data_IF_235791245788
#
_entry.id   IF_235791245788
#
_cell.length_a   1.000
_cell.length_b   1.000
_cell.length_c   1.000
_cell.angle_alpha   90.00
_cell.angle_beta   90.00
_cell.angle_gamma   90.00
#
_symmetry.space_group_name_H-M   'P 1'
#
loop_
_entity.id
_entity.type
_entity.pdbx_description
1 polymer ?
#
# COMPACT_ATOMS: atom_id res chain seq x y z
N UNK A 1 0.31 -41.99 -11.60
CA UNK A 1 -0.35 -41.44 -12.92
C UNK A 1 0.29 -41.19 -13.94
N UNK A 2 0.06 -40.59 -15.09
CA UNK A 2 0.81 -40.43 -16.34
C UNK A 2 0.45 -39.42 -17.21
N UNK A 3 0.66 -38.73 -17.85
CA UNK A 3 0.41 -38.19 -19.37
C UNK A 3 -0.03 -38.61 -20.36
N UNK A 4 -1.37 -38.78 -21.14
CA UNK A 4 -1.00 -39.17 -22.57
C UNK A 4 -0.99 -38.52 -23.35
N UNK A 5 -0.53 -38.66 -24.49
CA UNK A 5 0.20 -38.07 -25.69
C UNK A 5 0.62 -36.73 -25.80
N UNK A 6 1.18 -35.83 -26.75
CA UNK A 6 1.86 -34.56 -27.02
C UNK A 6 1.19 -33.82 -28.00
N UNK A 7 0.91 -32.75 -27.66
CA UNK A 7 0.77 -32.44 -26.31
C UNK A 7 -0.41 -33.21 -25.70
N UNK A 8 0.01 -33.32 -24.70
CA UNK A 8 -1.16 -34.09 -23.44
C UNK A 8 -2.11 -33.98 -23.47
N UNK A 9 -2.87 -34.76 -23.89
CA UNK A 9 -4.83 -34.56 -23.99
C UNK A 9 -5.21 -35.44 -22.98
N UNK A 10 -4.81 -36.64 -21.91
CA UNK A 10 -5.10 -37.30 -20.74
C UNK A 10 -4.11 -37.66 -20.06
N UNK A 11 -5.15 -37.93 -18.57
CA UNK A 11 -4.28 -38.93 -17.63
C UNK A 11 -4.46 -40.18 -17.66
N UNK A 12 -3.50 -41.05 -17.44
CA UNK A 12 -3.72 -42.13 -17.20
C UNK A 12 -3.39 -42.85 -15.66
N UNK A 13 -3.80 -43.73 -14.79
CA UNK A 13 -3.94 -43.67 -13.94
C UNK A 13 -4.23 -45.67 -13.55
N UNK A 14 -3.01 -45.95 -13.32
CA UNK A 14 -2.66 -47.45 -13.08
C UNK A 14 -3.09 -47.83 -11.71
N UNK A 15 -4.37 -48.40 -11.38
CA UNK A 15 -5.23 -48.91 -10.42
C UNK A 15 -4.49 -50.43 -9.66
N UNK A 16 -4.99 -50.72 -8.48
CA UNK A 16 -4.76 -51.79 -8.14
C UNK A 16 -5.54 -53.20 -9.22
N UNK A 17 -4.38 -54.13 -9.45
CA UNK A 17 -4.80 -55.82 -10.43
C UNK A 17 -4.78 -55.15 -11.81
N UNK A 18 -3.30 -53.98 -12.24
CA UNK A 18 -3.04 -53.65 -13.68
C UNK A 18 -4.74 -52.97 -14.34
N UNK A 19 -6.02 -52.13 -13.84
CA UNK A 19 -6.58 -51.45 -14.32
C UNK A 19 -5.96 -50.62 -14.51
N UNK A 20 -5.89 -50.11 -16.04
CA UNK A 20 -5.92 -48.62 -16.39
C UNK A 20 -7.21 -47.84 -16.65
N UNK A 21 -6.97 -46.49 -15.61
CA UNK A 21 -7.83 -45.89 -16.06
C UNK A 21 -7.34 -44.55 -16.93
N UNK A 22 -8.34 -44.07 -18.26
CA UNK A 22 -7.97 -43.02 -18.59
C UNK A 22 -9.44 -41.72 -18.45
N UNK A 23 -8.41 -40.36 -18.21
CA UNK A 23 -9.32 -39.51 -17.93
C UNK A 23 -8.82 -38.17 -18.91
N UNK A 24 -10.16 -37.77 -20.12
CA UNK A 24 -9.42 -36.32 -20.41
C UNK A 24 -8.85 -35.76 -20.29
N UNK A 25 -7.86 -34.33 -20.96
CA UNK A 25 -7.81 -33.32 -19.36
C UNK A 25 -8.81 -31.98 -20.15
N UNK A 26 -9.31 -31.48 -19.62
CA UNK A 26 -10.46 -30.24 -19.90
C UNK A 26 -9.51 -29.14 -20.79
N UNK A 27 -8.37 -28.64 -20.67
CA UNK A 27 -7.50 -27.72 -21.37
C UNK A 27 -6.26 -28.49 -21.30
N UNK A 28 -4.88 -28.01 -21.85
CA UNK A 28 -3.17 -27.47 -22.35
C UNK A 28 -2.67 -28.04 -20.79
N UNK A 29 -1.74 -28.95 -20.64
CA UNK A 29 -0.74 -28.97 -19.23
C UNK A 29 0.08 -28.11 -19.64
N UNK A 30 0.73 -27.01 -18.54
CA UNK A 30 2.08 -26.32 -18.88
C UNK A 30 2.98 -27.32 -18.76
N UNK A 31 4.27 -26.86 -19.67
CA UNK A 31 5.39 -27.53 -19.44
C UNK A 31 6.32 -27.86 -18.14
N UNK A 32 6.02 -26.77 -17.11
CA UNK A 32 6.12 -27.13 -15.44
C UNK A 32 5.98 -28.38 -14.79
N UNK A 33 4.60 -28.05 -15.00
CA UNK A 33 3.47 -29.58 -14.98
C UNK A 33 4.04 -30.54 -15.47
N UNK A 34 3.99 -30.72 -16.72
CA UNK A 34 4.52 -31.88 -17.17
C UNK A 34 5.48 -32.72 -16.55
N UNK A 35 6.53 -31.56 -16.57
CA UNK A 35 7.48 -32.18 -15.79
C UNK A 35 8.01 -32.69 -14.51
N UNK A 36 7.05 -32.70 -14.00
CA UNK A 36 6.43 -33.19 -12.73
C UNK A 36 5.20 -34.66 -12.77
N UNK A 37 4.56 -34.50 -13.64
CA UNK A 37 3.52 -36.08 -13.77
C UNK A 37 5.02 -36.43 -14.84
N UNK A 38 5.90 -36.72 -15.29
CA UNK A 38 6.55 -37.36 -16.13
C UNK A 38 7.45 -38.29 -15.52
N UNK A 39 8.08 -36.98 -14.22
CA UNK A 39 8.84 -37.73 -13.05
C UNK A 39 8.34 -38.59 -12.18
N UNK A 40 7.14 -38.78 -11.95
CA UNK A 40 6.31 -38.96 -10.94
C UNK A 40 6.48 -38.26 -9.50
N UNK A 41 6.54 -36.98 -9.80
CA UNK A 41 7.35 -35.90 -8.09
C UNK A 41 6.08 -35.40 -7.90
N UNK A 42 5.56 -36.21 -6.87
CA UNK A 42 4.88 -35.23 -5.83
C UNK A 42 5.87 -33.51 -5.46
N UNK A 43 4.96 -32.89 -5.25
CA UNK A 43 5.97 -31.56 -4.25
C UNK A 43 5.28 -32.09 -2.90
N UNK A 44 5.81 -31.68 -2.55
CA UNK A 44 5.66 -31.39 -0.60
C UNK A 44 5.92 -29.69 -0.43
N UNK A 45 4.74 -29.24 -0.15
CA UNK A 45 5.00 -28.07 0.50
C UNK A 45 5.16 -28.04 2.29
N UNK A 46 6.50 -27.67 2.53
CA UNK A 46 6.89 -27.50 3.76
C UNK A 46 5.97 -26.51 4.43
N UNK A 47 5.17 -27.24 5.91
CA UNK A 47 4.31 -25.90 6.70
C UNK A 47 4.53 -24.60 6.82
N UNK A 48 5.82 -24.02 6.85
CA UNK A 48 6.44 -22.96 6.92
C UNK A 48 6.45 -22.35 5.73
N UNK A 49 5.82 -22.82 4.90
CA UNK A 49 5.96 -22.39 3.00
C UNK A 49 4.26 -22.45 2.82
N UNK A 50 3.02 -22.85 3.49
CA UNK A 50 2.16 -23.28 3.13
C UNK A 50 1.50 -21.63 2.84
N UNK A 51 1.34 -21.13 3.45
CA UNK A 51 0.50 -19.87 4.10
C UNK A 51 1.30 -18.49 2.33
N UNK A 52 2.31 -18.78 2.03
CA UNK A 52 2.96 -18.51 0.68
C UNK A 52 2.52 -18.98 -0.17
N UNK A 53 2.53 -20.44 -0.12
CA UNK A 53 2.20 -20.86 -1.46
C UNK A 53 0.45 -20.51 -1.58
N UNK A 54 -0.11 -20.71 -0.78
CA UNK A 54 -1.79 -20.32 -0.67
C UNK A 54 -1.82 -18.78 -1.30
N UNK A 55 -0.83 -18.03 -0.96
CA UNK A 55 -0.90 -16.45 -1.60
C UNK A 55 -0.43 -16.39 -3.21
N UNK A 56 0.57 -16.99 -3.32
CA UNK A 56 1.50 -16.57 -4.67
C UNK A 56 1.11 -17.48 -5.55
N UNK A 57 0.80 -18.80 -5.10
CA UNK A 57 0.63 -19.57 -6.28
C UNK A 57 -0.59 -20.39 -6.25
N UNK A 58 -1.12 -20.30 -5.87
CA UNK A 58 -2.90 -21.10 -5.35
C UNK A 58 -3.73 -20.61 -6.49
N UNK A 59 -4.15 -19.23 -6.37
CA UNK A 59 -5.13 -18.28 -7.15
C UNK A 59 -4.54 -19.17 -8.74
N UNK A 60 -3.20 -18.89 -9.17
CA UNK A 60 -2.91 -19.63 -10.74
C UNK A 60 -3.07 -20.34 -10.88
N UNK A 61 -2.95 -21.65 -9.72
CA UNK A 61 -3.23 -22.93 -10.50
C UNK A 61 -4.68 -23.26 -10.41
N UNK A 62 -6.10 -22.19 -9.44
CA UNK A 62 -7.27 -22.52 -9.20
C UNK A 62 -7.66 -22.18 -10.78
N UNK A 63 -7.23 -20.83 -10.94
CA UNK A 63 -7.27 -19.69 -12.40
C UNK A 63 -7.29 -20.91 -13.95
N UNK A 64 -6.46 -21.70 -13.45
CA UNK A 64 -5.66 -22.88 -14.55
C UNK A 64 -6.73 -23.73 -14.63
N UNK A 65 -7.51 -24.11 -13.91
CA UNK A 65 -8.55 -25.29 -13.14
C UNK A 65 -7.27 -26.60 -13.15
N UNK A 66 -6.13 -26.38 -12.45
CA UNK A 66 -5.23 -27.11 -11.84
C UNK A 66 -5.15 -27.70 -10.46
N UNK A 67 -6.28 -26.82 -9.96
CA UNK A 67 -6.81 -27.78 -8.38
C UNK A 67 -8.18 -27.89 -8.65
N UNK A 68 -8.56 -29.06 -7.87
CA UNK A 68 -10.33 -29.15 -8.05
C UNK A 68 -11.04 -28.19 -7.43
N UNK A 69 -12.27 -28.25 -7.87
CA UNK A 69 -13.22 -27.70 -7.28
C UNK A 69 -13.65 -27.87 -6.05
N UNK A 70 -13.90 -27.57 -5.01
CA UNK A 70 -13.98 -27.58 -3.42
C UNK A 70 -12.70 -27.85 -2.73
N UNK A 71 -11.74 -27.83 -2.81
CA UNK A 71 -9.92 -27.87 -2.32
C UNK A 71 -9.80 -26.45 -1.65
N UNK A 72 -10.88 -25.84 -2.07
CA UNK A 72 -10.48 -24.40 -0.88
C UNK A 72 -11.62 -23.65 -1.58
N UNK A 73 -12.08 -22.33 -0.59
CA UNK A 73 -13.35 -22.06 -0.71
C UNK A 73 -12.61 -20.27 -1.27
N UNK A 74 -12.84 -19.88 -2.66
CA UNK A 74 -12.72 -18.31 -2.84
C UNK A 74 -13.05 -16.86 -1.90
N UNK A 75 -13.18 -17.21 -0.77
CA UNK A 75 -13.58 -16.66 0.29
C UNK A 75 -12.54 -16.75 0.73
N UNK A 76 -11.54 -17.76 1.28
CA UNK A 76 -10.24 -17.89 1.86
C UNK A 76 -8.82 -16.85 0.60
N UNK A 77 -9.50 -16.33 -0.43
CA UNK A 77 -8.59 -15.42 -1.13
C UNK A 77 -8.28 -14.70 -0.10
N UNK A 78 -6.88 -14.07 0.08
CA UNK A 78 -6.43 -13.21 0.76
C UNK A 78 -6.87 -12.08 0.05
N UNK A 79 -7.84 -11.07 0.79
CA UNK A 79 -8.16 -9.79 -0.20
C UNK A 79 -6.72 -8.51 -0.08
N UNK A 80 -6.51 -7.61 -0.74
CA UNK A 80 -5.62 -6.94 -1.08
C UNK A 80 -6.02 -5.77 0.39
N UNK A 81 -5.67 -5.06 1.36
CA UNK A 81 -4.94 -4.18 2.16
C UNK A 81 -4.30 -2.89 1.46
N UNK A 82 -5.23 -2.05 1.72
CA UNK A 82 -4.36 -0.73 0.96
C UNK A 82 -2.97 -0.16 2.22
N UNK A 83 -1.75 0.06 1.85
CA UNK A 83 -0.48 0.76 2.75
C UNK A 83 -0.29 1.71 2.19
N UNK A 84 -0.28 2.75 3.25
CA UNK A 84 0.79 4.11 2.92
C UNK A 84 1.91 4.03 3.97
N UNK A 85 3.02 4.26 3.85
CA UNK A 85 3.88 4.23 4.52
C UNK A 85 4.29 5.77 4.25
N UNK A 86 4.10 5.79 5.49
CA UNK A 86 4.71 7.63 5.92
C UNK A 86 6.57 7.78 6.06
N UNK A 87 7.33 8.27 5.64
CA UNK A 87 8.77 8.59 6.06
C UNK A 87 9.03 10.26 6.53
N UNK A 88 9.01 10.52 7.39
CA UNK A 88 9.16 11.69 7.95
C UNK A 88 10.81 12.22 7.93
N UNK A 89 10.97 13.51 7.70
CA UNK A 89 12.15 14.16 7.23
C UNK A 89 12.86 15.59 7.66
N UNK A 90 13.60 16.03 8.08
CA UNK A 90 13.60 17.22 8.89
C UNK A 90 13.40 18.21 7.79
N UNK A 91 12.68 19.20 7.94
CA UNK A 91 11.73 20.57 7.72
C UNK A 91 10.65 20.17 7.27
N UNK A 92 9.87 19.53 7.95
CA UNK A 92 8.28 19.06 7.67
C UNK A 92 8.32 18.46 6.43
N UNK A 93 9.32 18.03 5.70
CA UNK A 93 9.32 16.94 5.01
C UNK A 93 8.56 15.25 4.67
N UNK A 94 7.80 14.90 4.49
CA UNK A 94 6.80 13.74 4.49
C UNK A 94 6.77 13.04 2.83
N UNK A 95 7.65 11.53 2.89
CA UNK A 95 8.30 10.97 1.61
C UNK A 95 6.36 10.23 2.42
N UNK A 96 5.66 9.69 0.88
CA UNK A 96 4.54 9.22 0.99
C UNK A 96 4.77 8.04 0.20
N UNK A 97 4.55 6.51 0.43
CA UNK A 97 4.70 4.82 -0.99
C UNK A 97 3.57 4.53 -0.39
N UNK A 98 2.95 4.47 -1.31
CA UNK A 98 1.47 3.36 -1.28
C UNK A 98 2.28 2.04 -1.47
N UNK A 99 0.88 1.15 -1.13
CA UNK A 99 1.82 -0.26 -1.62
C UNK A 99 -0.01 -1.29 -1.15
N UNK A 100 0.40 -2.61 -1.33
CA UNK A 100 -0.91 -3.00 -0.99
C UNK A 100 -0.27 -4.90 -0.32
N UNK A 101 -0.98 -5.16 0.65
CA UNK A 101 -1.16 -5.97 1.93
C UNK A 101 -1.41 -7.19 1.51
N UNK A 102 -1.25 -8.30 1.27
CA UNK A 102 -1.93 -9.54 1.52
C UNK A 102 -1.81 -10.60 1.95
N UNK A 103 -2.73 -11.08 3.19
CA UNK A 103 -2.64 -11.97 4.28
C UNK A 103 -3.44 -13.26 4.22
N UNK A 104 -2.12 -14.23 4.17
CA UNK A 104 -3.38 -15.91 4.15
C UNK A 104 -2.10 -16.44 5.25
N UNK A 105 -3.35 -16.88 6.28
CA UNK A 105 -2.94 -16.93 7.82
C UNK A 105 -2.42 -16.56 8.54
N UNK A 106 -1.04 -16.65 8.77
CA UNK A 106 -0.05 -15.77 9.93
C UNK A 106 0.53 -15.40 8.90
N UNK A 107 1.20 -15.60 7.59
CA UNK A 107 1.24 -15.59 6.42
C UNK A 107 1.14 -13.93 5.60
N UNK A 108 2.13 -12.95 5.82
CA UNK A 108 2.03 -11.47 5.01
C UNK A 108 2.71 -11.40 4.04
N UNK A 109 2.63 -10.71 2.81
CA UNK A 109 3.10 -10.30 1.68
C UNK A 109 2.71 -8.88 1.37
N UNK A 110 3.55 -8.05 1.52
CA UNK A 110 3.73 -6.39 0.97
C UNK A 110 4.18 -6.52 -0.67
N UNK A 111 3.65 -6.03 -1.28
CA UNK A 111 3.35 -6.11 -2.67
C UNK A 111 3.29 -4.51 -2.94
N UNK A 112 4.07 -4.10 -4.23
CA UNK A 112 4.46 -2.67 -4.77
C UNK A 112 3.42 -2.23 -5.09
N UNK A 113 3.01 -1.10 -5.12
CA UNK A 113 1.18 -0.53 -5.53
C UNK A 113 1.36 -0.60 -7.25
N UNK A 114 2.46 -0.92 -8.00
CA UNK A 114 2.46 -1.10 -9.43
C UNK A 114 2.83 -2.59 -9.35
N UNK A 115 1.74 -3.86 -10.17
CA UNK A 115 1.91 -5.14 -10.37
C UNK A 115 3.51 -5.46 -10.84
N UNK A 116 4.20 -6.24 -10.62
CA UNK A 116 5.49 -6.57 -11.31
C UNK A 116 5.66 -7.92 -11.89
N UNK A 117 6.36 -8.19 -12.85
CA UNK A 117 5.67 -9.90 -13.61
C UNK A 117 6.20 -10.72 -12.75
N UNK A 118 5.13 -11.97 -12.91
CA UNK A 118 5.18 -12.87 -11.48
C UNK A 118 4.38 -12.94 -10.91
N UNK A 119 3.45 -11.36 -10.44
CA UNK A 119 2.98 -10.89 -9.19
C UNK A 119 0.90 -11.47 -9.89
N UNK A 120 0.61 -12.45 -10.62
CA UNK A 120 -0.26 -13.15 -11.15
C UNK A 120 -1.42 -13.50 -10.00
N UNK A 121 -1.04 -13.45 -8.96
CA UNK A 121 -1.68 -13.72 -7.64
C UNK A 121 -2.99 -12.39 -7.14
N UNK A 122 -2.00 -11.32 -7.75
CA UNK A 122 -2.77 -10.55 -7.20
C UNK A 122 -4.61 -10.12 -7.49
N UNK A 123 -5.48 -9.35 -7.03
CA UNK A 123 -6.77 -9.28 -6.99
C UNK A 123 -6.66 -7.74 -7.58
N UNK A 124 -6.15 -7.49 -8.69
CA UNK A 124 -6.04 -6.21 -9.56
C UNK A 124 -7.68 -5.48 -9.80
N UNK A 125 -8.75 -6.35 -9.34
CA UNK A 125 -10.19 -5.55 -9.06
C UNK A 125 -10.31 -5.32 -8.20
N UNK A 126 -9.86 -5.37 -6.70
CA UNK A 126 -10.13 -5.18 -5.49
C UNK A 126 -9.10 -4.57 -5.26
N UNK A 127 -7.67 -4.33 -5.72
CA UNK A 127 -6.96 -3.04 -5.63
C UNK A 127 -7.36 -1.73 -6.15
N UNK A 128 -8.12 -1.92 -7.52
CA UNK A 128 -8.34 -0.56 -8.33
C UNK A 128 -9.35 -0.22 -7.09
N UNK A 129 -10.40 -0.69 -6.42
CA UNK A 129 -11.57 -0.23 -5.66
C UNK A 129 -10.45 0.58 -4.68
N UNK A 130 -9.84 -0.06 -4.04
CA UNK A 130 -9.16 0.81 -2.94
C UNK A 130 -8.19 1.71 -3.35
N UNK A 131 -7.86 1.87 -4.44
CA UNK A 131 -7.46 2.56 -5.11
C UNK A 131 -8.41 3.72 -5.31
N UNK A 132 -9.25 3.87 -5.74
CA UNK A 132 -10.10 5.06 -5.97
C UNK A 132 -10.85 5.17 -4.54
N UNK A 133 -11.08 4.65 -3.72
CA UNK A 133 -11.92 5.28 -2.65
C UNK A 133 -10.48 6.05 -2.03
N UNK A 134 -9.04 5.83 -2.02
CA UNK A 134 -8.21 6.61 -1.07
C UNK A 134 -7.74 7.62 -2.00
N UNK A 135 -8.27 7.52 -3.57
CA UNK A 135 -7.83 8.95 -4.48
C UNK A 135 -8.81 9.94 -3.95
N UNK A 136 -10.43 9.48 -3.80
CA UNK A 136 -11.65 10.34 -3.30
C UNK A 136 -11.35 10.90 -2.00
N UNK A 137 -10.40 10.11 -0.84
CA UNK A 137 -10.03 10.99 0.44
C UNK A 137 -8.69 11.58 0.51
N UNK A 138 -8.00 11.38 -0.44
CA UNK A 138 -6.45 12.44 -0.25
C UNK A 138 -6.62 13.64 -1.30
N UNK A 139 -8.04 13.75 -1.56
CA UNK A 139 -8.88 15.08 -2.66
C UNK A 139 -7.89 15.90 -3.15
N UNK A 140 -7.91 17.33 -2.99
CA UNK A 140 -7.05 18.04 -4.13
C UNK A 140 -5.40 18.11 -3.32
N UNK A 141 -5.01 17.36 -2.76
CA UNK A 141 -4.00 17.41 -2.06
C UNK A 141 -2.75 17.31 -3.46
N UNK A 142 -2.00 18.52 -3.28
CA UNK A 142 -1.23 18.62 -4.48
C UNK A 142 0.24 16.97 -4.57
N UNK A 143 0.47 16.95 -5.80
CA UNK A 143 1.64 15.40 -5.96
C UNK A 143 1.14 14.14 -5.23
N UNK A 144 -0.44 14.01 -5.00
CA UNK A 144 -0.55 12.34 -4.60
C UNK A 144 -1.43 11.92 -5.78
N UNK A 145 -1.83 13.14 -6.99
CA UNK A 145 -2.26 12.34 -8.14
C UNK A 145 -1.28 12.60 -8.99
N UNK A 146 -1.11 11.42 -9.66
CA UNK A 146 -0.24 11.63 -10.92
C UNK A 146 -0.85 12.50 -11.71
N UNK A 147 -0.22 13.48 -12.42
CA UNK A 147 -0.73 14.38 -13.61
C UNK A 147 -1.38 14.56 -14.20
N UNK A 148 -2.09 13.71 -15.21
CA UNK A 148 -2.26 13.23 -16.52
C UNK A 148 -3.15 12.08 -16.31
N UNK A 149 -3.34 11.09 -14.62
CA UNK A 149 -4.43 10.16 -14.76
C UNK A 149 -4.73 10.31 -13.43
N UNK A 150 -6.16 10.16 -13.41
CA UNK A 150 -6.71 10.01 -12.43
C UNK A 150 -6.39 9.09 -11.57
N UNK A 151 -5.09 8.80 -10.83
CA UNK A 151 -4.62 7.80 -10.11
C UNK A 151 -3.86 8.37 -9.02
N UNK A 152 -4.18 7.32 -8.13
CA UNK A 152 -2.71 7.58 -6.54
C UNK A 152 -1.08 7.73 -7.22
N UNK A 153 -0.39 8.80 -7.18
CA UNK A 153 1.06 8.87 -7.34
C UNK A 153 1.28 7.77 -6.39
N UNK A 154 2.29 6.46 -6.67
CA UNK A 154 2.66 5.99 -5.73
C UNK A 154 3.93 6.15 -4.83
N UNK A 155 4.32 7.58 -5.26
CA UNK A 155 5.55 7.41 -4.15
C UNK A 155 5.04 8.84 -4.54
N UNK A 156 5.22 10.00 -3.26
CA UNK A 156 4.86 11.34 -3.36
C UNK A 156 5.52 11.90 -1.89
N UNK A 157 5.86 13.27 -2.09
CA UNK A 157 6.20 14.12 -1.51
C UNK A 157 5.58 15.46 -1.04
N UNK A 158 5.05 15.58 0.27
CA UNK A 158 4.46 16.48 0.34
C UNK A 158 5.29 17.45 1.68
N UNK A 159 5.35 18.48 2.01
CA UNK A 159 6.24 20.11 2.85
C UNK A 159 5.56 20.28 3.21
N UNK A 160 5.85 21.06 4.51
CA UNK A 160 5.60 22.01 5.22
C UNK A 160 3.91 22.22 5.61
N UNK A 161 3.22 23.01 5.02
CA UNK A 161 1.46 23.38 5.14
C UNK A 161 0.70 21.93 4.62
N UNK A 162 1.51 21.66 3.38
CA UNK A 162 0.94 20.31 2.82
C UNK A 162 0.77 19.08 3.30
N UNK A 163 2.43 18.86 4.00
CA UNK A 163 2.46 17.77 4.74
C UNK A 163 1.73 17.56 6.05
N UNK A 164 1.47 18.96 6.49
CA UNK A 164 0.63 19.28 7.94
C UNK A 164 -0.86 19.18 7.78
N UNK A 165 -1.29 19.65 6.45
CA UNK A 165 -3.34 19.38 6.26
C UNK A 165 -3.09 18.00 5.84
N UNK A 166 -2.31 17.06 5.36
CA UNK A 166 -2.25 16.09 4.97
C UNK A 166 -2.48 15.23 5.99
N UNK A 167 -1.46 15.24 7.53
CA UNK A 167 -1.60 14.92 8.70
C UNK A 167 -3.33 14.85 9.45
N UNK A 168 -3.49 16.26 8.99
CA UNK A 168 -5.02 16.44 10.08
C UNK A 168 -5.99 16.17 8.97
N UNK A 169 -5.76 16.42 7.97
CA UNK A 169 -7.24 16.27 7.30
C UNK A 169 -7.09 15.03 6.45
N UNK A 170 -6.68 14.34 5.94
CA UNK A 170 -6.47 12.83 4.62
C UNK A 170 -6.25 11.64 5.81
N UNK A 171 -5.17 11.87 6.13
CA UNK A 171 -4.50 10.99 6.87
C UNK A 171 -5.71 10.33 7.99
N UNK A 172 -6.71 10.60 8.46
CA UNK A 172 -7.55 10.28 9.58
C UNK A 172 -8.94 9.65 8.71
N UNK A 173 -9.12 10.14 7.71
CA UNK A 173 -9.98 9.45 6.73
C UNK A 173 -9.32 8.49 6.35
N UNK A 174 -8.41 7.91 5.74
CA UNK A 174 -7.65 7.22 5.11
C UNK A 174 -7.58 5.95 5.99
N UNK A 175 -6.90 6.19 7.35
CA UNK A 175 -7.13 5.29 8.49
C UNK A 175 -8.89 4.67 9.11
N UNK A 176 -9.44 5.94 8.76
CA UNK A 176 -11.14 5.21 8.98
C UNK A 176 -11.78 4.12 8.01
N UNK A 177 -11.03 4.13 6.87
CA UNK A 177 -11.61 3.65 5.68
C UNK A 177 -10.18 2.01 5.48
N UNK A 178 -9.47 1.88 6.32
CA UNK A 178 -8.61 0.76 6.70
C UNK A 178 -7.69 0.73 6.48
N UNK A 179 -6.68 2.07 5.91
CA UNK A 179 -5.61 2.09 4.87
C UNK A 179 -4.58 2.03 6.14
N UNK A 180 -3.71 0.56 6.46
CA UNK A 180 -2.62 0.30 6.73
C UNK A 180 -1.41 1.20 6.64
N UNK A 181 -1.60 1.82 7.84
CA UNK A 181 -0.28 3.46 8.15
C UNK A 181 0.71 2.94 8.73
N UNK A 182 2.26 3.41 8.23
CA UNK A 182 3.27 2.77 8.74
C UNK A 182 4.32 4.55 9.06
N UNK A 183 4.50 4.52 9.85
CA UNK A 183 5.45 5.72 10.57
C UNK A 183 7.15 5.48 10.42
N UNK A 184 7.74 6.27 9.56
CA UNK A 184 9.30 5.91 10.01
C UNK A 184 9.72 7.59 9.74
N UNK A 185 10.58 7.40 10.71
CA UNK A 185 11.78 8.84 11.53
C UNK A 185 10.81 9.62 12.45
N UNK A 186 10.91 9.98 13.06
CA UNK A 186 10.29 11.02 14.46
C UNK A 186 9.36 11.82 13.47
N UNK A 187 7.90 11.33 14.01
CA UNK A 187 6.74 11.79 14.19
C UNK A 187 6.30 13.24 14.37
N UNK A 188 6.16 14.56 13.33
CA UNK A 188 5.65 15.78 14.06
C UNK A 188 4.33 15.75 14.40
N UNK A 189 4.15 16.54 15.70
CA UNK A 189 2.93 16.87 15.99
C UNK A 189 2.12 17.85 15.10
N UNK A 190 1.30 17.65 14.20
CA UNK A 190 0.42 18.85 13.87
C UNK A 190 -0.70 19.03 14.37
N UNK A 191 -0.85 20.18 14.90
CA UNK A 191 -1.96 20.69 15.49
C UNK A 191 -2.93 21.70 14.16
N UNK A 192 -3.81 21.57 14.01
CA UNK A 192 -4.74 23.03 13.70
C UNK A 192 -5.82 23.33 14.99
N UNK A 193 -4.70 24.67 14.29
CA UNK A 193 -4.97 25.90 15.39
C UNK A 193 -6.36 26.93 15.37
N UNK A 194 -7.46 26.72 16.23
CA UNK A 194 -9.08 26.61 16.05
C UNK A 194 -9.07 28.57 16.17
N UNK A 195 -8.27 28.89 16.89
CA UNK A 195 -8.26 30.43 17.21
C UNK A 195 -7.04 31.15 16.68
N UNK A 196 -7.91 32.29 15.82
CA UNK A 196 -7.06 33.31 14.75
C UNK A 196 -5.84 33.43 16.25
N UNK A 197 -4.45 33.98 15.24
CA UNK A 197 -3.30 34.08 15.85
C UNK A 197 -3.70 35.35 16.38
N UNK A 198 -3.14 35.90 17.60
CA UNK A 198 -2.90 37.24 17.98
C UNK A 198 -1.49 37.67 18.38
N UNK A 199 -1.44 39.03 17.54
CA UNK A 199 -0.21 39.59 17.48
C UNK A 199 -0.63 41.20 17.84
N UNK A 200 0.61 41.27 18.59
CA UNK A 200 0.70 42.39 19.54
C UNK A 200 2.12 42.91 19.33
N UNK A 201 2.11 44.47 19.39
CA UNK A 201 3.55 44.51 18.73
C UNK A 201 3.56 45.83 20.07
N UNK A 202 4.49 45.82 20.65
CA UNK A 202 5.07 46.82 21.84
C UNK A 202 6.69 47.22 21.06
N UNK A 203 6.77 49.03 21.47
CA UNK A 203 7.85 49.43 20.64
C UNK A 203 8.33 49.87 22.21
N UNK A 204 9.62 49.92 22.45
CA UNK A 204 10.09 50.24 23.40
C UNK A 204 11.35 51.75 23.19
N UNK A 205 10.94 52.28 23.96
CA UNK A 205 12.09 53.63 23.53
C UNK A 205 13.55 53.19 24.26
N UNK A 206 14.57 53.38 23.27
CA UNK A 206 16.24 52.89 23.39
C UNK A 206 17.16 54.01 24.11
N UNK A 207 16.41 55.29 24.43
CA UNK A 207 16.33 56.34 25.08
C UNK A 207 17.72 57.29 24.23
N UNK A 208 18.24 56.45 22.76
CA UNK A 208 19.24 57.16 22.07
C UNK A 208 18.15 57.70 20.72
N UNK A 209 18.61 59.11 20.56
CA UNK A 209 18.08 59.61 19.55
C UNK A 209 17.32 58.91 18.48
N UNK A 210 15.86 59.07 17.81
CA UNK A 210 15.46 58.17 16.43
C UNK A 210 15.17 56.55 16.62
N UNK A 211 15.73 56.22 17.33
CA UNK A 211 15.62 54.49 17.27
C UNK A 211 14.40 53.98 18.37
N UNK A 212 13.68 53.17 17.91
CA UNK A 212 12.45 52.37 18.65
C UNK A 212 12.68 50.60 18.86
N UNK A 213 13.04 49.92 19.82
CA UNK A 213 12.74 48.64 19.30
C UNK A 213 11.52 47.62 19.11
N UNK A 214 11.26 47.32 17.85
CA UNK A 214 9.68 46.74 18.07
C UNK A 214 9.59 45.56 18.53
N UNK A 215 9.16 45.05 19.12
CA UNK A 215 9.12 44.28 19.88
C UNK A 215 7.61 42.98 19.81
N UNK A 216 7.20 42.25 18.48
CA UNK A 216 6.20 41.50 18.01
C UNK A 216 6.49 40.25 18.71
N UNK A 217 4.99 40.10 19.38
CA UNK A 217 4.34 38.58 19.98
C UNK A 217 3.57 38.38 19.02
N UNK A 218 3.64 36.97 18.58
CA UNK A 218 2.77 36.25 17.92
C UNK A 218 2.19 35.18 18.94
N UNK A 219 0.67 35.30 19.29
CA UNK A 219 0.16 34.10 20.15
C UNK A 219 -0.73 33.42 18.95
N UNK A 220 -0.67 31.96 19.17
CA UNK A 220 -1.56 30.77 18.58
C UNK A 220 -2.15 30.36 19.48
N UNK A 221 -2.95 30.20 19.65
CA UNK A 221 -4.56 29.24 21.14
C UNK A 221 -3.57 28.99 22.31
N UNK A 222 -2.89 30.31 22.86
CA UNK A 222 -2.40 30.50 24.00
C UNK A 222 -0.71 30.50 23.80
N UNK A 223 0.15 30.16 22.79
CA UNK A 223 0.74 29.37 22.60
C UNK A 223 2.07 30.26 22.14
N UNK A 224 3.06 31.10 22.55
CA UNK A 224 4.05 31.92 21.64
C UNK A 224 4.62 31.47 20.86
N UNK A 225 4.47 31.88 19.39
CA UNK A 225 5.41 31.08 18.08
C UNK A 225 6.08 32.71 17.78
N UNK A 226 7.66 32.12 17.53
CA UNK A 226 8.55 32.92 17.28
C UNK A 226 8.52 33.66 15.79
N UNK A 227 8.00 35.12 15.87
CA UNK A 227 7.87 36.03 14.51
C UNK A 227 8.54 35.45 13.35
N UNK A 228 10.12 35.39 13.93
CA UNK A 228 11.03 34.94 12.81
C UNK A 228 10.58 33.40 12.52
N UNK A 229 10.23 32.76 12.50
CA UNK A 229 9.56 31.49 12.36
C UNK A 229 8.41 31.40 11.39
N UNK A 230 7.63 32.38 11.75
CA UNK A 230 6.02 32.61 11.00
C UNK A 230 6.54 33.87 9.90
N UNK A 231 7.15 34.77 9.76
CA UNK A 231 7.86 35.46 8.85
C UNK A 231 8.77 34.73 7.75
N UNK A 232 9.45 33.78 8.54
CA UNK A 232 10.00 32.99 6.93
C UNK A 232 9.49 31.54 6.58
N UNK A 233 8.23 31.59 7.03
CA UNK A 233 7.36 30.47 6.62
C UNK A 233 6.34 31.50 5.54
N UNK A 234 5.95 32.97 5.38
CA UNK A 234 5.16 33.32 4.96
C UNK A 234 6.36 34.05 3.85
N UNK A 235 7.05 34.23 4.05
CA UNK A 235 8.55 34.83 2.97
C UNK A 235 8.98 33.77 1.68
N UNK A 236 8.80 32.44 1.88
CA UNK A 236 8.95 31.23 1.29
C UNK A 236 7.78 30.61 0.71
N UNK A 237 6.17 30.99 0.97
CA UNK A 237 5.65 30.63 0.40
C UNK A 237 4.82 31.23 -1.27
#
# INVERSE_FOLDING_TARGET
RFLIGEPAHGVGELGPGGRLRLRPLAGTVPDAIRGLFNRNLAVTIPAQDAGRFQLMYLPALVQRGLVPPGTWDPEDLPHPELTLGLTHEPGHRMLLEWGFRYVAGETTVDVAFHPRAGESFRDQEAEQILEEVALRLVGDHPNLREPHWQRLNPKATVIRADAARFVTEALPLLKGEGVIVTHHGETPEYSRATEAPVVSVGAEDTGDNDWFNLHVRVTVAGRDVPFEQLFRALAAG
#
